data_IF_567247116728
#
_entry.id   IF_567247116728
#
_cell.length_a   1.000
_cell.length_b   1.000
_cell.length_c   1.000
_cell.angle_alpha   90.00
_cell.angle_beta   90.00
_cell.angle_gamma   90.00
#
_symmetry.space_group_name_H-M   'P 1'
#
loop_
_entity.id
_entity.type
_entity.pdbx_description
1 polymer ?
#
# COMPACT_ATOMS: atom_id res chain seq x y z
N UNK A 1 19.72 23.24 9.07
CA UNK A 1 19.75 22.35 8.05
C UNK A 1 18.93 20.94 8.53
N UNK A 2 18.67 20.63 9.74
CA UNK A 2 18.28 19.05 10.06
C UNK A 2 16.68 19.26 10.21
N UNK A 3 16.16 20.53 10.38
CA UNK A 3 14.27 20.56 10.28
C UNK A 3 14.35 20.83 9.26
N UNK A 4 15.09 21.43 8.07
CA UNK A 4 14.64 21.78 6.55
C UNK A 4 14.46 20.05 5.98
N UNK A 5 15.60 19.31 6.13
CA UNK A 5 15.75 18.23 5.86
C UNK A 5 14.74 17.46 6.55
N UNK A 6 13.89 17.32 7.71
CA UNK A 6 13.04 16.64 8.19
C UNK A 6 11.64 16.84 7.17
N UNK A 7 11.55 18.13 7.04
CA UNK A 7 10.15 18.66 6.18
C UNK A 7 10.24 18.22 4.75
N UNK A 8 11.41 17.95 4.05
CA UNK A 8 11.19 17.81 2.92
C UNK A 8 11.06 15.85 2.93
N UNK A 9 11.35 15.22 4.06
CA UNK A 9 11.13 13.75 3.67
C UNK A 9 9.83 13.81 4.28
N UNK A 10 9.37 14.63 4.83
CA UNK A 10 7.32 14.38 5.21
C UNK A 10 6.67 14.93 3.76
N UNK A 11 7.08 16.04 3.19
CA UNK A 11 6.49 15.96 1.82
C UNK A 11 6.46 14.82 0.73
N UNK A 12 7.74 14.67 0.55
CA UNK A 12 8.02 13.51 -0.37
C UNK A 12 7.07 12.29 0.20
N UNK A 13 7.07 11.10 1.32
CA UNK A 13 6.18 10.94 1.69
C UNK A 13 4.35 11.19 1.79
N UNK A 14 4.30 12.25 1.80
CA UNK A 14 3.18 12.78 1.61
C UNK A 14 2.34 12.74 -0.17
N UNK A 15 3.17 13.19 -0.57
CA UNK A 15 3.12 12.85 -1.90
C UNK A 15 3.06 11.42 -2.39
N UNK A 16 4.20 10.53 -2.30
CA UNK A 16 3.67 8.99 -2.35
C UNK A 16 2.36 8.66 -1.93
N UNK A 17 1.95 8.64 -0.28
CA UNK A 17 0.92 8.31 -0.46
C UNK A 17 -0.74 8.81 -0.51
N UNK A 18 -0.34 10.57 -0.97
CA UNK A 18 -1.81 10.63 -1.61
C UNK A 18 -1.71 10.33 -3.42
N UNK A 19 -0.28 10.15 -3.71
CA UNK A 19 -0.32 8.81 -5.23
C UNK A 19 -1.06 7.78 -5.20
N UNK A 20 -1.31 6.86 -3.91
CA UNK A 20 -1.49 6.10 -3.55
C UNK A 20 -3.20 5.70 -3.45
N UNK A 21 -3.46 6.79 -2.92
CA UNK A 21 -4.61 7.65 -3.23
C UNK A 21 -5.67 7.79 -4.26
N UNK A 22 -4.77 8.53 -5.15
CA UNK A 22 -5.41 8.80 -6.13
C UNK A 22 -6.07 7.71 -7.57
N UNK A 23 -4.86 6.65 -7.17
CA UNK A 23 -5.65 5.43 -7.70
C UNK A 23 -7.26 5.05 -7.90
N UNK A 24 -7.82 5.85 -6.71
CA UNK A 24 -9.78 5.75 -7.33
C UNK A 24 -10.22 6.02 -8.14
N UNK A 25 -9.69 7.42 -8.84
CA UNK A 25 -10.01 7.66 -10.08
C UNK A 25 -10.50 7.20 -11.12
N UNK A 26 -9.88 6.01 -10.66
CA UNK A 26 -10.06 4.96 -11.83
C UNK A 26 -11.54 4.40 -11.94
N UNK A 27 -12.04 4.28 -10.96
CA UNK A 27 -13.87 3.82 -10.26
C UNK A 27 -14.52 4.84 -11.07
N UNK A 28 -13.91 6.66 -11.16
CA UNK A 28 -15.01 7.59 -12.02
C UNK A 28 -14.96 7.73 -13.11
N UNK A 29 -13.51 7.78 -13.77
CA UNK A 29 -13.47 7.54 -15.36
C UNK A 29 -14.14 6.12 -15.65
N UNK A 30 -13.95 4.74 -14.67
CA UNK A 30 -14.75 3.39 -15.23
C UNK A 30 -16.23 3.64 -15.31
N UNK A 31 -16.96 4.39 -14.24
CA UNK A 31 -18.44 4.39 -14.00
C UNK A 31 -18.63 5.83 -15.65
N UNK A 32 -18.26 6.44 -15.78
CA UNK A 32 -18.13 7.20 -16.84
C UNK A 32 -18.27 6.95 -18.19
N UNK A 33 -17.25 6.00 -18.37
CA UNK A 33 -17.15 5.41 -19.75
C UNK A 33 -18.00 4.13 -19.98
N UNK A 34 -18.41 3.66 -19.02
CA UNK A 34 -19.57 2.55 -18.88
C UNK A 34 -20.96 3.57 -19.19
N UNK A 35 -21.18 4.35 -18.87
CA UNK A 35 -22.58 5.73 -18.78
C UNK A 35 -22.75 5.71 -20.63
N UNK A 36 -21.14 5.89 -21.06
CA UNK A 36 -20.95 6.34 -22.05
C UNK A 36 -20.59 5.35 -23.29
N UNK A 37 -20.92 4.09 -22.87
CA UNK A 37 -21.14 2.78 -23.86
C UNK A 37 -22.03 2.42 -24.92
N UNK A 38 -21.52 2.02 -25.85
CA UNK A 38 -22.48 2.14 -27.30
C UNK A 38 -22.74 0.74 -27.65
N UNK A 39 -22.02 -0.06 -27.61
CA UNK A 39 -22.01 -2.13 -27.57
C UNK A 39 -23.74 -2.38 -27.99
N UNK A 40 -23.65 -3.44 -28.95
CA UNK A 40 -25.25 -3.55 -29.20
C UNK A 40 -26.09 -3.89 -27.83
N UNK A 41 -25.37 -4.36 -26.78
CA UNK A 41 -25.83 -4.99 -25.74
C UNK A 41 -25.55 -3.49 -24.55
N UNK A 42 -26.66 -3.13 -23.17
CA UNK A 42 -26.25 -1.96 -22.51
C UNK A 42 -24.85 -2.74 -21.84
N UNK A 43 -23.73 -2.51 -21.19
CA UNK A 43 -22.60 -2.58 -20.65
C UNK A 43 -23.06 -3.33 -19.18
N UNK A 44 -22.34 -5.06 -18.97
CA UNK A 44 -22.97 -5.90 -17.76
C UNK A 44 -21.48 -6.20 -17.59
N UNK A 45 -21.33 -5.67 -15.54
CA UNK A 45 -20.06 -5.52 -15.08
C UNK A 45 -19.85 -6.97 -15.04
N UNK A 46 -20.85 -8.18 -15.53
CA UNK A 46 -20.76 -9.60 -15.10
C UNK A 46 -20.11 -9.96 -16.08
N UNK A 47 -20.02 -9.62 -17.61
CA UNK A 47 -20.10 -10.34 -18.52
C UNK A 47 -19.04 -9.57 -19.29
N UNK A 48 -19.19 -8.07 -19.09
CA UNK A 48 -17.99 -7.48 -19.81
C UNK A 48 -16.73 -7.40 -19.35
N UNK A 49 -15.58 -7.07 -19.51
CA UNK A 49 -14.43 -6.99 -19.28
C UNK A 49 -14.46 -5.20 -18.80
N UNK A 50 -13.50 -4.87 -18.22
CA UNK A 50 -13.24 -4.10 -17.48
C UNK A 50 -12.07 -3.11 -19.13
N UNK A 51 -11.80 -4.28 -19.39
CA UNK A 51 -10.38 -3.83 -20.07
C UNK A 51 -11.40 -3.41 -21.69
N UNK A 52 -12.73 -3.96 -22.04
CA UNK A 52 -13.26 -3.83 -23.44
C UNK A 52 -13.83 -2.64 -23.04
N UNK A 53 -13.87 -1.46 -22.08
CA UNK A 53 -13.88 -0.34 -21.52
C UNK A 53 -12.74 0.46 -22.70
N UNK A 54 -11.29 0.14 -22.67
CA UNK A 54 -10.35 0.95 -23.22
C UNK A 54 -10.16 0.30 -24.60
N UNK A 55 -11.33 -0.27 -25.43
CA UNK A 55 -10.86 -0.60 -26.63
C UNK A 55 -11.12 0.61 -27.82
N UNK A 56 -10.24 0.65 -28.59
CA UNK A 56 -10.15 2.01 -29.44
C UNK A 56 -11.21 1.98 -30.46
N UNK A 57 -11.13 0.49 -31.16
CA UNK A 57 -11.98 -0.03 -32.24
C UNK A 57 -12.98 -0.13 -31.80
N UNK A 58 -14.60 0.02 -32.06
CA UNK A 58 -15.54 -0.51 -32.41
C UNK A 58 -15.97 -1.90 -33.35
N UNK A 59 -16.74 -2.74 -33.11
CA UNK A 59 -16.43 -3.55 -33.65
C UNK A 59 -16.83 -5.49 -33.24
N UNK A 60 -16.52 -6.35 -33.74
CA UNK A 60 -16.17 -7.53 -33.63
C UNK A 60 -14.60 -8.15 -32.88
N UNK A 61 -14.47 -8.59 -31.98
CA UNK A 61 -13.57 -8.58 -31.02
C UNK A 61 -13.42 -9.84 -30.25
N UNK A 62 -13.15 -10.76 -30.91
CA UNK A 62 -13.28 -12.26 -30.93
C UNK A 62 -14.23 -12.58 -30.99
N UNK A 63 -15.57 -13.14 -29.98
CA UNK A 63 -16.98 -13.68 -30.41
C UNK A 63 -18.02 -12.81 -29.62
N UNK A 64 -17.37 -11.04 -29.11
CA UNK A 64 -18.07 -10.41 -28.76
C UNK A 64 -17.92 -8.84 -29.05
N UNK A 65 -19.19 -8.02 -29.65
CA UNK A 65 -18.79 -6.67 -30.40
C UNK A 65 -18.98 -5.52 -29.48
N UNK A 66 -17.84 -5.07 -29.23
CA UNK A 66 -17.62 -4.19 -28.10
C UNK A 66 -17.53 -2.39 -29.55
N UNK A 67 -18.23 -1.57 -28.31
CA UNK A 67 -18.05 -0.20 -28.76
C UNK A 67 -17.82 0.88 -27.46
N UNK A 68 -16.57 1.47 -27.31
CA UNK A 68 -16.43 2.13 -26.12
C UNK A 68 -15.76 3.42 -26.76
N UNK A 69 -17.08 4.20 -26.78
CA UNK A 69 -16.65 5.69 -27.15
C UNK A 69 -15.78 6.82 -26.62
N UNK A 70 -15.82 6.51 -25.42
CA UNK A 70 -14.94 7.05 -23.95
C UNK A 70 -13.42 6.30 -23.63
N UNK A 71 -13.19 5.36 -24.77
CA UNK A 71 -11.89 4.66 -24.50
C UNK A 71 -10.70 5.32 -24.08
N UNK A 72 -10.63 6.46 -24.70
CA UNK A 72 -9.69 7.44 -24.29
C UNK A 72 -9.54 7.82 -22.70
N UNK A 73 -10.65 8.09 -21.82
CA UNK A 73 -10.93 8.34 -20.56
C UNK A 73 -10.74 7.25 -19.70
N UNK A 74 -10.85 6.05 -20.05
CA UNK A 74 -10.61 4.99 -19.81
C UNK A 74 -8.92 4.56 -19.61
N UNK A 75 -7.97 4.39 -21.00
CA UNK A 75 -7.18 4.38 -21.04
C UNK A 75 -5.55 5.63 -20.17
N UNK A 76 -6.67 6.49 -20.56
CA UNK A 76 -5.88 7.85 -19.53
C UNK A 76 -5.67 7.55 -18.07
N UNK A 77 -6.88 7.01 -17.37
CA UNK A 77 -7.69 6.52 -15.74
C UNK A 77 -6.63 5.30 -15.76
N UNK A 78 -6.06 4.30 -16.55
CA UNK A 78 -5.15 3.28 -16.69
C UNK A 78 -3.97 4.10 -16.35
N UNK A 79 -3.26 4.63 -17.05
CA UNK A 79 -2.03 5.12 -16.65
C UNK A 79 -2.00 6.72 -15.81
N UNK A 80 -3.06 7.27 -15.35
CA UNK A 80 -2.95 7.63 -14.31
C UNK A 80 -2.49 6.93 -13.03
N UNK A 81 -3.31 5.93 -12.83
CA UNK A 81 -3.60 4.69 -11.81
C UNK A 81 -2.25 4.23 -12.10
N UNK A 82 -1.56 4.10 -12.89
CA UNK A 82 -0.13 3.05 -13.07
C UNK A 82 0.76 3.91 -12.45
N UNK A 83 0.86 5.70 -13.19
CA UNK A 83 2.04 6.31 -12.48
C UNK A 83 1.64 7.01 -10.88
N UNK A 84 0.60 6.68 -10.65
CA UNK A 84 0.22 7.09 -9.16
C UNK A 84 1.19 5.84 -8.19
N UNK A 85 0.97 4.29 -8.98
CA UNK A 85 1.71 3.08 -7.84
C UNK A 85 3.23 3.90 -8.12
N UNK A 86 3.69 3.92 -9.33
CA UNK A 86 4.83 3.50 -9.17
C UNK A 86 5.75 4.81 -8.71
N UNK A 87 4.81 6.09 -8.58
CA UNK A 87 5.13 7.52 -7.59
C UNK A 87 4.90 7.01 -5.95
N UNK A 88 4.01 6.17 -5.76
CA UNK A 88 3.89 5.80 -4.51
C UNK A 88 4.97 4.48 -4.08
N UNK A 89 6.09 3.64 -5.11
CA UNK A 89 7.11 2.71 -4.96
C UNK A 89 7.61 3.23 -4.35
N UNK A 90 7.95 4.79 -5.26
CA UNK A 90 9.24 5.17 -5.31
C UNK A 90 9.28 6.08 -4.26
N UNK A 91 7.95 6.87 -3.35
CA UNK A 91 8.22 8.34 -2.40
C UNK A 91 8.01 7.81 -1.08
N UNK A 92 7.28 6.06 -0.90
CA UNK A 92 6.95 5.51 0.37
C UNK A 92 8.10 4.37 0.40
N UNK A 93 9.09 4.95 1.60
CA UNK A 93 10.21 4.17 2.07
C UNK A 93 9.90 3.01 2.87
N UNK A 94 10.53 1.78 2.75
CA UNK A 94 10.06 0.84 3.82
C UNK A 94 10.70 1.65 5.18
N UNK A 95 10.71 2.65 5.68
CA UNK A 95 11.11 3.15 7.15
C UNK A 95 9.66 3.22 7.28
N UNK A 96 8.57 4.09 6.33
CA UNK A 96 7.47 4.45 6.52
C UNK A 96 6.56 3.16 6.33
N UNK A 97 6.80 2.03 5.68
CA UNK A 97 5.90 1.11 5.76
C UNK A 97 6.15 0.49 7.27
N UNK A 98 7.64 0.45 7.92
CA UNK A 98 7.55 -0.30 9.04
C UNK A 98 6.49 0.98 9.99
N UNK A 99 6.75 2.28 10.06
CA UNK A 99 6.18 3.22 11.00
C UNK A 99 4.32 3.31 11.00
N UNK A 100 4.24 2.89 9.71
CA UNK A 100 2.47 2.73 9.39
C UNK A 100 2.09 1.22 10.04
N UNK A 101 3.06 0.13 10.04
CA UNK A 101 2.95 -0.52 10.81
C UNK A 101 2.46 -0.52 12.51
N UNK A 102 3.28 0.57 13.12
CA UNK A 102 3.03 0.29 14.58
C UNK A 102 1.40 0.55 15.09
N UNK A 103 1.40 0.02 16.36
CA UNK A 103 0.09 0.77 16.88
C UNK A 103 0.31 1.74 18.17
N UNK A 104 -0.45 2.35 18.02
CA UNK A 104 -0.85 3.56 18.50
C UNK A 104 -0.40 3.21 20.41
N UNK A 105 -0.92 1.96 20.74
CA UNK A 105 -0.12 1.68 22.40
C UNK A 105 1.40 1.48 22.41
N UNK A 106 1.85 0.69 21.39
CA UNK A 106 3.55 0.56 21.69
C UNK A 106 3.81 1.45 21.23
N UNK A 107 3.52 2.43 20.64
CA UNK A 107 3.95 4.11 20.78
C UNK A 107 3.62 4.90 22.00
N UNK A 108 2.83 4.85 22.76
CA UNK A 108 2.32 5.08 23.59
C UNK A 108 3.39 4.88 24.60
N UNK A 109 3.44 3.69 24.77
CA UNK A 109 4.08 2.96 25.89
C UNK A 109 5.70 2.95 25.66
N UNK A 110 6.47 3.19 24.67
CA UNK A 110 7.47 3.60 24.08
C UNK A 110 8.23 4.98 24.46
N UNK A 111 7.46 5.82 24.19
CA UNK A 111 7.46 7.18 24.29
C UNK A 111 7.16 7.48 26.01
N UNK A 112 6.08 6.82 26.90
CA UNK A 112 6.40 6.69 28.33
C UNK A 112 7.47 6.13 28.78
N UNK A 113 7.95 5.19 28.25
CA UNK A 113 9.00 4.21 29.24
C UNK A 113 10.05 5.26 28.53
N UNK A 114 10.80 5.72 27.91
CA UNK A 114 11.64 6.88 27.57
C UNK A 114 11.14 7.82 28.21
N UNK A 115 10.30 8.61 28.47
CA UNK A 115 10.14 9.64 29.56
C UNK A 115 10.55 9.32 30.60
N UNK A 116 10.19 8.03 31.06
CA UNK A 116 10.54 7.49 32.73
C UNK A 116 11.97 7.30 32.39
N UNK A 117 12.72 6.76 31.71
CA UNK A 117 13.96 6.79 31.78
C UNK A 117 14.76 8.44 31.61
N UNK A 118 14.20 8.88 31.16
CA UNK A 118 14.85 10.30 30.95
C UNK A 118 14.40 11.70 32.75
N UNK A 119 13.35 11.11 33.19
CA UNK A 119 13.11 11.62 34.33
C UNK A 119 14.05 10.76 35.51
N UNK A 120 14.51 9.66 35.25
CA UNK A 120 15.18 8.72 36.59
C UNK A 120 16.29 9.87 36.68
N UNK A 121 16.82 10.04 38.08
CA UNK A 121 17.62 10.73 38.29
C UNK A 121 19.17 10.07 37.93
N UNK A 122 19.84 10.66 37.66
CA UNK A 122 21.16 10.21 37.39
C UNK A 122 21.72 9.75 38.30
N UNK A 123 22.19 8.70 39.63
CA UNK A 123 22.43 8.28 40.36
C UNK A 123 23.95 8.45 40.00
N UNK A 124 24.75 9.05 41.17
CA UNK A 124 25.94 9.20 41.07
C UNK A 124 26.64 8.48 40.86
N UNK A 125 27.85 8.86 40.25
CA UNK A 125 28.83 8.24 40.08
C UNK A 125 29.55 7.15 41.26
N UNK A 126 29.74 5.83 40.71
CA UNK A 126 30.29 5.13 42.05
C UNK A 126 31.49 5.41 42.54
N UNK A 127 31.40 5.18 43.44
CA UNK A 127 32.81 5.61 44.46
C UNK A 127 33.29 4.42 44.73
N UNK A 128 35.08 4.06 43.99
CA UNK A 128 35.57 3.24 44.09
C UNK A 128 36.21 2.81 45.33
N UNK A 129 35.07 1.82 46.11
CA UNK A 129 35.59 1.49 47.36
C UNK A 129 34.68 -0.19 46.97
N UNK A 130 36.08 -1.38 47.07
CA UNK A 130 36.10 -2.15 46.93
C UNK A 130 35.00 -3.30 47.85
N UNK A 131 34.08 -3.96 47.47
CA UNK A 131 33.85 -5.24 48.30
C UNK A 131 32.83 -6.00 47.64
N UNK A 132 32.59 -7.09 47.01
CA UNK A 132 32.00 -7.82 46.84
C UNK A 132 30.67 -7.79 45.88
N UNK A 133 30.70 -8.11 44.89
CA UNK A 133 29.61 -7.67 43.72
C UNK A 133 28.51 -9.19 44.35
N UNK A 134 27.35 -8.15 44.95
CA UNK A 134 25.77 -8.65 44.42
C UNK A 134 25.20 -8.04 43.94
N UNK A 135 24.97 -8.56 42.62
CA UNK A 135 24.51 -7.91 41.75
C UNK A 135 22.85 -7.72 42.17
N UNK A 136 22.43 -6.25 42.19
CA UNK A 136 21.09 -5.56 42.99
C UNK A 136 20.20 -6.04 41.76
N UNK A 137 18.81 -6.44 41.94
CA UNK A 137 18.06 -6.89 41.44
C UNK A 137 17.47 -5.18 40.41
N UNK A 138 17.88 -4.83 40.94
CA UNK A 138 17.51 -3.59 40.25
C UNK A 138 18.89 -3.29 38.68
N UNK A 139 19.97 -3.56 39.37
CA UNK A 139 21.52 -3.69 38.29
C UNK A 139 20.95 -4.68 36.98
N UNK A 140 20.52 -5.77 38.00
CA UNK A 140 20.29 -6.83 36.65
C UNK A 140 19.12 -6.35 36.02
N UNK A 141 17.70 -5.63 36.52
CA UNK A 141 16.92 -5.16 35.82
C UNK A 141 17.24 -3.81 34.53
N UNK A 142 18.28 -3.10 34.97
CA UNK A 142 18.79 -2.13 34.01
C UNK A 142 19.75 -2.99 32.87
N UNK A 143 20.49 -4.14 33.53
CA UNK A 143 21.14 -4.90 32.70
C UNK A 143 20.07 -5.29 31.80
N UNK A 144 19.18 -5.96 31.91
CA UNK A 144 18.03 -6.66 31.18
C UNK A 144 17.61 -5.97 30.60
N UNK A 145 16.88 -4.40 30.93
CA UNK A 145 15.92 -3.42 30.28
C UNK A 145 16.92 -2.79 28.97
N UNK A 146 18.28 -2.62 29.26
CA UNK A 146 19.47 -2.03 28.17
C UNK A 146 20.04 -3.20 26.94
N UNK A 147 20.02 -4.27 27.80
CA UNK A 147 19.84 -5.76 26.95
C UNK A 147 18.57 -5.64 25.88
N UNK A 148 17.65 -5.75 26.39
CA UNK A 148 16.73 -5.85 25.62
C UNK A 148 16.14 -4.76 24.52
N UNK A 149 17.20 -3.50 25.06
CA UNK A 149 16.91 -2.14 24.06
C UNK A 149 17.53 -2.27 23.09
N UNK A 150 19.04 -3.43 23.48
CA UNK A 150 20.06 -3.38 22.69
C UNK A 150 19.78 -4.83 21.94
N UNK A 151 19.31 -5.85 22.34
CA UNK A 151 19.12 -7.06 21.56
C UNK A 151 17.97 -7.22 20.55
N UNK A 152 16.72 -6.05 20.46
CA UNK A 152 15.96 -6.58 19.78
C UNK A 152 14.92 -7.77 19.69
N UNK A 153 14.77 -7.68 21.26
CA UNK A 153 13.35 -7.97 21.49
C UNK A 153 12.17 -8.55 20.44
N UNK A 154 12.08 -9.95 20.15
CA UNK A 154 11.38 -10.57 19.22
C UNK A 154 9.87 -9.95 18.37
N UNK A 155 9.59 -8.84 18.55
CA UNK A 155 8.64 -8.25 17.49
C UNK A 155 9.23 -8.27 15.75
N UNK A 156 9.69 -9.08 15.05
CA UNK A 156 10.13 -9.43 13.61
C UNK A 156 10.18 -8.08 13.16
N UNK A 157 12.13 -8.00 13.74
CA UNK A 157 12.17 -6.67 12.55
C UNK A 157 12.26 -6.92 11.14
N UNK A 158 10.82 -5.80 10.85
CA UNK A 158 10.53 -6.09 9.34
C UNK A 158 11.18 -6.14 8.39
N UNK A 159 11.64 -7.58 7.68
CA UNK A 159 13.09 -8.24 6.86
C UNK A 159 12.74 -6.65 5.75
N UNK A 160 13.79 -5.90 5.74
CA UNK A 160 13.95 -5.14 4.55
C UNK A 160 14.03 -5.62 3.15
N UNK A 161 14.17 -7.27 2.99
CA UNK A 161 13.62 -7.83 1.66
C UNK A 161 12.41 -7.66 1.79
N UNK A 162 11.33 -7.81 2.56
CA UNK A 162 9.70 -7.99 2.40
C UNK A 162 9.01 -6.15 1.95
N UNK A 163 10.18 -5.00 2.67
CA UNK A 163 9.75 -3.61 2.48
C UNK A 163 9.50 -3.63 0.80
N UNK A 164 11.03 -4.10 0.64
CA UNK A 164 11.74 -3.63 -0.85
C UNK A 164 11.06 -4.52 -1.82
N UNK A 165 10.60 -5.96 -1.48
CA UNK A 165 9.80 -6.84 -2.27
C UNK A 165 8.44 -6.05 -2.72
N UNK A 166 7.63 -5.69 -1.72
CA UNK A 166 6.41 -4.38 -1.68
C UNK A 166 5.98 -4.00 -2.64
N UNK A 167 7.63 -2.69 -2.40
CA UNK A 167 7.60 -1.44 -3.56
C UNK A 167 7.85 -2.25 -4.70
N UNK A 168 9.08 -3.36 -4.98
CA UNK A 168 9.14 -3.13 -6.81
C UNK A 168 7.82 -4.44 -7.27
N UNK A 169 7.18 -4.77 -6.45
CA UNK A 169 5.91 -5.14 -6.94
C UNK A 169 5.06 -4.55 -6.89
N UNK A 170 4.34 -3.09 -6.35
CA UNK A 170 3.98 -2.25 -6.54
C UNK A 170 4.29 -1.09 -7.79
N UNK A 171 5.73 -1.14 -7.86
CA UNK A 171 6.49 -0.82 -8.74
C UNK A 171 5.62 -1.42 -10.39
N UNK A 172 6.24 -2.86 -10.31
CA UNK A 172 6.11 -3.49 -11.59
C UNK A 172 4.29 -3.19 -11.63
N UNK A 173 3.57 -3.57 -10.93
CA UNK A 173 1.92 -3.63 -11.51
C UNK A 173 1.37 -2.29 -11.68
N UNK A 174 2.16 -1.22 -11.15
CA UNK A 174 2.08 0.14 -11.31
C UNK A 174 2.57 0.70 -12.87
N UNK A 175 3.82 -0.11 -13.51
CA UNK A 175 4.33 -0.26 -15.00
C UNK A 175 3.25 -0.74 -15.48
N UNK A 176 3.11 -1.68 -15.18
CA UNK A 176 1.56 -2.91 -16.03
C UNK A 176 0.68 -2.17 -16.46
N UNK A 177 -0.20 -1.80 -15.32
CA UNK A 177 -1.52 -1.00 -15.50
C UNK A 177 -1.47 0.34 -16.46
N UNK A 178 0.04 0.64 -16.31
CA UNK A 178 0.13 2.00 -17.11
C UNK A 178 0.38 1.79 -18.31
N UNK A 179 0.70 0.41 -19.11
CA UNK A 179 0.88 -0.18 -19.75
C UNK A 179 -0.06 -0.53 -20.62
N UNK A 180 -1.60 -1.27 -20.11
CA UNK A 180 -2.67 -1.20 -19.87
C UNK A 180 -3.29 -0.42 -20.76
N UNK A 181 -2.85 0.94 -20.17
CA UNK A 181 -3.50 2.53 -20.73
C UNK A 181 -2.83 2.65 -22.19
N UNK A 182 -1.82 2.81 -22.17
CA UNK A 182 -0.68 2.67 -23.11
C UNK A 182 -1.17 2.01 -24.60
N UNK A 183 -1.66 0.56 -24.59
CA UNK A 183 -1.65 -0.25 -25.16
C UNK A 183 -2.86 -0.92 -25.11
N UNK A 184 -4.14 -0.40 -25.49
CA UNK A 184 -5.59 -1.18 -25.55
C UNK A 184 -5.22 -2.32 -26.12
N UNK A 185 -6.42 -3.50 -25.62
CA UNK A 185 -6.39 -4.96 -25.97
C UNK A 185 -5.96 -4.77 -27.32
N UNK A 186 -6.81 -4.00 -28.39
CA UNK A 186 -7.23 -4.37 -29.38
C UNK A 186 -5.84 -3.89 -30.68
N UNK A 187 -5.07 -3.10 -30.20
CA UNK A 187 -3.71 -2.79 -30.77
C UNK A 187 -2.84 -3.81 -30.68
N UNK A 188 -2.37 -4.26 -29.67
CA UNK A 188 -1.41 -5.54 -29.45
C UNK A 188 -1.20 -6.31 -28.57
N UNK A 189 -2.75 -6.84 -28.61
CA UNK A 189 -3.22 -8.01 -27.18
C UNK A 189 -2.02 -8.66 -26.30
N UNK A 190 -1.01 -9.21 -26.95
CA UNK A 190 -0.29 -9.65 -26.48
C UNK A 190 0.65 -8.90 -25.37
N UNK A 191 1.15 -8.05 -25.78
CA UNK A 191 1.48 -6.61 -24.54
C UNK A 191 0.58 -6.40 -23.74
N UNK A 192 -1.07 -6.03 -24.37
CA UNK A 192 -1.65 -6.10 -23.06
C UNK A 192 -2.15 -7.19 -22.05
N UNK A 193 -1.97 -7.74 -22.69
CA UNK A 193 -2.16 -8.95 -21.56
C UNK A 193 -0.92 -9.22 -20.35
N UNK A 194 0.27 -9.58 -20.98
CA UNK A 194 1.03 -9.14 -19.97
C UNK A 194 1.23 -8.01 -19.30
N UNK A 195 1.06 -6.98 -19.30
CA UNK A 195 0.84 -5.72 -18.66
C UNK A 195 -0.14 -5.78 -17.45
N UNK A 196 -1.24 -6.62 -17.86
CA UNK A 196 -2.55 -6.99 -17.04
C UNK A 196 -2.32 -7.84 -16.11
N UNK A 197 -1.40 -8.66 -16.95
CA UNK A 197 -1.06 -10.09 -15.39
C UNK A 197 0.35 -9.63 -14.58
N UNK A 198 1.00 -8.65 -15.03
CA UNK A 198 2.09 -7.66 -14.39
C UNK A 198 1.00 -7.15 -13.14
N UNK A 199 0.22 -6.52 -13.30
CA UNK A 199 -0.76 -5.27 -12.51
C UNK A 199 -1.52 -6.56 -11.86
N UNK A 200 -1.96 -7.60 -12.13
CA UNK A 200 -2.74 -8.46 -11.32
C UNK A 200 -1.60 -9.29 -10.14
N UNK A 201 -0.79 -9.60 -10.97
CA UNK A 201 -0.12 -11.01 -9.82
C UNK A 201 0.99 -9.63 -8.99
N UNK A 202 1.29 -8.57 -9.22
CA UNK A 202 2.18 -7.85 -8.78
C UNK A 202 1.69 -7.10 -7.50
N UNK A 203 0.34 -6.87 -7.82
CA UNK A 203 -0.67 -5.99 -7.27
C UNK A 203 -1.51 -6.88 -5.74
N UNK A 204 -1.64 -7.63 -6.35
CA UNK A 204 -2.13 -8.13 -5.55
C UNK A 204 -1.38 -9.08 -4.28
N UNK A 205 -0.02 -9.13 -4.81
CA UNK A 205 0.86 -9.56 -3.90
C UNK A 205 1.51 -8.72 -2.94
N UNK A 206 1.21 -7.27 -3.60
CA UNK A 206 2.42 -6.64 -2.78
C UNK A 206 1.40 -6.18 -1.62
N UNK A 207 0.01 -6.48 -2.05
CA UNK A 207 -1.06 -6.03 -0.70
C UNK A 207 -0.63 -7.70 0.10
N UNK A 208 -0.85 -8.89 -0.37
CA UNK A 208 -0.80 -9.61 0.74
C UNK A 208 0.63 -9.62 1.66
N UNK A 209 1.81 -9.21 0.69
CA UNK A 209 3.43 -9.19 1.44
C UNK A 209 2.82 -8.10 2.61
N UNK A 210 2.42 -6.72 2.47
CA UNK A 210 2.25 -5.58 3.41
C UNK A 210 1.59 -6.26 4.21
N UNK A 211 0.19 -6.41 3.92
CA UNK A 211 -0.68 -7.07 5.01
C UNK A 211 -0.64 -7.72 6.17
N UNK A 212 0.41 -8.95 5.25
CA UNK A 212 1.24 -9.84 6.18
C UNK A 212 2.22 -9.42 7.27
N UNK A 213 2.69 -7.93 7.08
CA UNK A 213 3.92 -7.48 8.09
C UNK A 213 3.23 -6.63 8.55
N UNK A 214 2.00 -6.39 8.64
CA UNK A 214 0.89 -5.63 8.99
C UNK A 214 0.45 -6.27 10.47
N UNK A 215 0.20 -7.58 10.27
CA UNK A 215 -0.52 -8.09 11.52
C UNK A 215 0.33 -8.02 12.94
N UNK A 216 -0.65 -7.92 13.41
CA UNK A 216 0.09 -7.69 14.77
C UNK A 216 0.07 -6.46 14.95
N UNK A 217 0.33 -5.40 14.34
CA UNK A 217 0.72 -4.67 14.39
C UNK A 217 -0.12 -3.32 14.07
N UNK A 218 -1.14 -3.44 13.18
CA UNK A 218 -1.87 -2.50 12.83
C UNK A 218 -3.23 -3.18 12.45
N UNK A 219 -4.30 -2.57 12.75
CA UNK A 219 -5.96 -3.03 12.48
C UNK A 219 -6.36 -2.75 10.99
N UNK A 220 -5.35 -1.99 9.85
CA UNK A 220 -5.24 -1.94 8.91
C UNK A 220 -4.43 -3.17 8.25
N UNK A 221 -4.05 -4.38 8.15
CA UNK A 221 -3.66 -5.82 8.04
C UNK A 221 -4.91 -6.28 7.08
N UNK A 222 -5.39 -6.13 7.96
CA UNK A 222 -7.16 -7.43 7.32
C UNK A 222 -8.06 -6.87 6.65
N UNK A 223 -8.05 -6.15 6.59
CA UNK A 223 -8.62 -5.32 4.65
C UNK A 223 -7.37 -5.40 3.80
N UNK A 224 -5.90 -4.79 3.83
CA UNK A 224 -5.37 -5.19 3.05
C UNK A 224 -5.08 -6.45 2.57
N UNK A 225 -5.11 -7.48 3.90
CA UNK A 225 -5.09 -8.38 3.33
C UNK A 225 -6.00 -9.08 2.78
N UNK A 226 -7.45 -8.65 3.39
CA UNK A 226 -8.75 -9.42 2.29
C UNK A 226 -8.66 -8.92 1.03
N UNK A 227 -8.19 -7.24 0.67
CA UNK A 227 -8.40 -7.20 -0.65
C UNK A 227 -6.64 -7.32 -1.50
N UNK A 228 -5.74 -7.87 -0.92
CA UNK A 228 -5.03 -8.78 -1.60
C UNK A 228 -4.81 -10.38 -1.85
N UNK A 229 -5.71 -10.56 -0.97
CA UNK A 229 -5.95 -12.23 -0.96
C UNK A 229 -7.01 -12.52 -2.11
N UNK A 230 -8.48 -11.47 -1.89
CA UNK A 230 -9.24 -12.26 -2.64
C UNK A 230 -8.93 -11.92 -4.36
N UNK A 231 -7.96 -10.32 -4.36
CA UNK A 231 -7.52 -10.34 -5.58
C UNK A 231 -6.37 -11.26 -6.13
N UNK A 232 -5.62 -12.17 -5.28
CA UNK A 232 -4.92 -13.08 -5.80
C UNK A 232 -5.44 -14.42 -5.81
N UNK A 233 -6.52 -14.91 -4.88
CA UNK A 233 -7.13 -16.24 -5.63
C UNK A 233 -7.81 -15.66 -6.84
N UNK A 234 -8.68 -14.41 -7.12
CA UNK A 234 -9.44 -14.46 -8.43
C UNK A 234 -8.39 -14.14 -9.17
N UNK A 235 -7.13 -13.83 -9.42
CA UNK A 235 -5.89 -14.26 -10.16
C UNK A 235 -5.69 -15.48 -10.66
N UNK A 236 -5.37 -15.94 -9.49
CA UNK A 236 -5.09 -17.46 -9.74
C UNK A 236 -6.15 -18.18 -10.53
N UNK A 237 -7.48 -18.56 -9.95
CA UNK A 237 -8.58 -18.78 -10.72
C UNK A 237 -9.01 -18.09 -12.08
N UNK A 238 -8.81 -16.89 -12.56
CA UNK A 238 -8.59 -16.45 -13.98
C UNK A 238 -7.33 -16.99 -14.76
N UNK A 239 -6.24 -16.87 -14.19
CA UNK A 239 -5.56 -17.77 -14.93
C UNK A 239 -5.14 -18.87 -15.30
N UNK A 240 -5.91 -20.18 -14.05
CA UNK A 240 -6.09 -21.82 -14.54
C UNK A 240 -7.14 -21.65 -15.38
N UNK A 241 -8.18 -20.86 -15.66
CA UNK A 241 -9.69 -21.34 -16.42
C UNK A 241 -8.96 -20.25 -17.77
N UNK A 242 -8.08 -19.64 -17.77
CA UNK A 242 -8.14 -18.58 -18.85
C UNK A 242 -9.36 -17.70 -18.92
N UNK A 243 -9.65 -17.40 -17.64
CA UNK A 243 -11.32 -16.36 -17.93
C UNK A 243 -12.12 -17.23 -18.79
N UNK A 244 -12.61 -18.33 -19.22
CA UNK A 244 -13.07 -19.08 -19.42
C UNK A 244 -14.54 -19.44 -18.19
N UNK A 245 -14.99 -18.47 -17.63
CA UNK A 245 -16.28 -18.75 -16.74
C UNK A 245 -17.39 -17.66 -17.32
N UNK A 246 -18.38 -18.20 -16.85
CA UNK A 246 -19.82 -17.63 -17.05
C UNK A 246 -19.35 -16.19 -16.46
N UNK A 247 -19.42 -15.60 -15.71
CA UNK A 247 -19.25 -14.44 -15.71
C UNK A 247 -17.57 -13.93 -15.55
N UNK A 248 -17.29 -13.78 -16.64
CA UNK A 248 -15.75 -13.11 -16.88
C UNK A 248 -15.30 -11.74 -16.53
N UNK A 249 -16.29 -10.71 -16.37
CA UNK A 249 -16.08 -9.78 -16.56
C UNK A 249 -16.32 -9.23 -14.78
N UNK A 250 -16.86 -10.48 -14.22
CA UNK A 250 -17.33 -10.29 -12.58
C UNK A 250 -15.66 -11.05 -12.18
N UNK A 251 -14.94 -11.67 -12.28
CA UNK A 251 -13.43 -12.52 -12.41
C UNK A 251 -12.71 -11.26 -12.29
N UNK A 252 -12.58 -10.77 -13.97
CA UNK A 252 -11.36 -9.83 -13.58
C UNK A 252 -11.60 -8.35 -12.60
N UNK A 253 -13.32 -8.15 -12.26
CA UNK A 253 -13.49 -7.29 -11.11
C UNK A 253 -12.78 -7.34 -10.06
N UNK A 254 -12.98 -8.74 -9.70
CA UNK A 254 -12.35 -9.41 -8.17
C UNK A 254 -10.79 -9.27 -8.88
N UNK A 255 -9.61 -9.37 -9.36
CA UNK A 255 -8.90 -9.37 -9.99
C UNK A 255 -8.44 -7.97 -9.71
N UNK A 256 -8.88 -6.98 -10.35
CA UNK A 256 -8.01 -5.33 -10.28
C UNK A 256 -9.07 -4.75 -8.99
N UNK A 257 -10.36 -4.78 -8.94
CA UNK A 257 -10.72 -3.72 -7.80
C UNK A 257 -10.59 -3.71 -6.79
N UNK A 258 -10.09 -4.97 -5.79
CA UNK A 258 -9.15 -5.08 -4.34
C UNK A 258 -8.05 -4.37 -4.69
N UNK A 259 -7.50 -4.63 -5.83
CA UNK A 259 -5.76 -3.60 -5.65
C UNK A 259 -5.96 -2.64 -5.74
N UNK A 260 -7.13 -1.96 -6.77
CA UNK A 260 -7.12 -0.43 -6.38
C UNK A 260 -7.58 -0.02 -4.98
N UNK A 261 -8.53 -0.57 -4.68
CA UNK A 261 -8.59 -0.11 -2.90
C UNK A 261 -7.80 -0.73 -2.20
N UNK A 262 -7.01 -1.92 -1.71
CA UNK A 262 -6.09 -1.93 -1.13
C UNK A 262 -4.99 -0.90 -1.18
N UNK A 263 -4.82 -0.54 -2.07
CA UNK A 263 -3.78 0.86 -2.37
C UNK A 263 -3.94 1.56 -2.24
N UNK A 264 -5.14 2.08 -2.35
CA UNK A 264 -5.49 4.00 -1.66
C UNK A 264 -5.54 3.10 -0.25
N UNK A 265 -6.54 2.39 0.21
CA UNK A 265 -6.36 1.90 1.99
C UNK A 265 -4.98 2.57 2.07
N UNK A 266 -3.85 1.52 1.67
CA UNK A 266 -2.50 2.12 2.48
C UNK A 266 -2.40 3.23 2.25
N UNK A 267 -2.47 3.84 1.59
CA UNK A 267 -1.86 5.50 0.97
C UNK A 267 -2.58 6.28 2.41
N UNK A 268 -4.28 5.95 2.42
CA UNK A 268 -4.73 6.42 3.44
C UNK A 268 -4.34 6.55 4.37
N UNK A 269 -3.84 5.19 5.18
CA UNK A 269 -3.30 4.77 6.59
C UNK A 269 -2.03 5.60 6.87
N UNK A 270 -1.00 5.95 5.44
CA UNK A 270 -0.03 6.25 5.58
C UNK A 270 0.19 7.61 5.62
N UNK A 271 -0.58 8.31 5.20
CA UNK A 271 -1.04 10.18 5.12
C UNK A 271 -1.46 10.16 6.30
N UNK A 272 -2.44 9.58 6.74
CA UNK A 272 -3.20 9.97 8.37
C UNK A 272 -1.92 9.84 9.06
N UNK A 273 -1.16 8.72 9.10
CA UNK A 273 0.13 8.58 10.34
C UNK A 273 1.17 9.59 10.21
N UNK A 274 1.30 9.99 9.00
CA UNK A 274 2.27 11.09 9.00
C UNK A 274 1.39 12.07 9.29
N UNK A 275 0.71 12.42 9.36
CA UNK A 275 -0.27 13.53 9.93
C UNK A 275 -0.68 13.57 11.59
N UNK A 276 -0.26 13.11 12.27
CA UNK A 276 -0.44 12.48 13.61
C UNK A 276 0.23 13.38 14.11
N UNK A 277 1.85 13.66 14.69
CA UNK A 277 2.81 14.36 15.14
C UNK A 277 2.28 15.94 14.69
N UNK A 278 1.85 16.23 13.94
CA UNK A 278 1.71 17.46 13.45
C UNK A 278 0.16 18.37 14.20
N UNK A 279 -0.89 17.31 14.14
CA UNK A 279 -2.02 17.20 15.10
C UNK A 279 -1.54 17.28 16.58
N UNK A 280 -0.74 16.81 17.07
CA UNK A 280 -0.34 16.84 18.24
C UNK A 280 0.37 17.88 18.85
N UNK A 281 1.26 18.36 18.19
CA UNK A 281 2.16 19.92 18.04
C UNK A 281 1.04 20.65 17.95
N UNK A 282 0.01 21.04 17.00
CA UNK A 282 -1.18 21.65 17.39
C UNK A 282 -2.08 21.79 18.05
N UNK A 283 -2.26 21.06 18.69
CA UNK A 283 -2.96 20.56 20.19
C UNK A 283 -2.33 20.93 21.45
N UNK A 284 -1.20 20.67 21.55
CA UNK A 284 -0.34 21.50 22.77
C UNK A 284 0.12 22.83 22.75
N UNK A 285 0.12 23.32 21.69
CA UNK A 285 0.27 25.06 21.49
C UNK A 285 -1.36 25.67 21.91
N UNK A 286 -2.06 25.02 21.22
CA UNK A 286 -3.51 25.57 22.00
C UNK A 286 -3.79 25.97 23.30
N UNK A 287 -3.40 24.46 24.03
CA UNK A 287 -3.53 24.29 25.32
C UNK A 287 -2.57 25.11 26.44
N UNK A 288 -1.72 25.64 25.77
CA UNK A 288 -0.99 26.97 26.01
C UNK A 288 -1.04 28.24 25.90
N UNK A 289 -1.77 28.73 24.85
CA UNK A 289 -2.23 30.01 24.80
C UNK A 289 -3.66 29.73 25.42
#
# INVERSE_FOLDING_TARGET
MAAAEASTDRIRHYLGAWSAVSVLQFFAAEAATIAGWRGPAPYSRRLNFISDLGQVSCGLHGTREICSPLHALMDVSFVLQGVGMVIAALLITSAVLRVAAQDRAVLAQARLSRALVARAPRTARPSRAAGRARTTPAAAARGSLAAAIRSGHPAVAVPWAATLAVRILLGLAGTGVAVVGLVPQDSIEAVHLVAAGAYFVGGSLALVVLGLLWIGRSAAAWPVLLCGGASFVATLVGGAVRLHVPEPGTLERFMGYPITVGIALVGAVIAYRLGVPARQARALRRVRA
#
